data_IF_752461361716
#
_entry.id   IF_752461361716
#
_cell.length_a   1.000
_cell.length_b   1.000
_cell.length_c   1.000
_cell.angle_alpha   90.00
_cell.angle_beta   90.00
_cell.angle_gamma   90.00
#
_symmetry.space_group_name_H-M   'P 1'
#
loop_
_entity.id
_entity.type
_entity.pdbx_description
1 polymer ?
#
# COMPACT_ATOMS: atom_id res chain seq x y z
N UNK A 1 -30.58 8.38 -11.20
CA UNK A 1 -29.65 7.37 -10.56
C UNK A 1 -27.87 7.69 -11.40
N UNK A 2 -27.46 9.05 -10.56
CA UNK A 2 -26.63 9.94 -11.16
C UNK A 2 -25.22 9.67 -10.29
N UNK A 3 -24.21 8.99 -11.27
CA UNK A 3 -22.81 9.84 -10.86
C UNK A 3 -21.89 8.72 -10.00
N UNK A 4 -21.51 7.82 -10.33
CA UNK A 4 -20.20 7.49 -10.04
C UNK A 4 -19.41 7.62 -8.94
N UNK A 5 -19.44 6.67 -7.96
CA UNK A 5 -18.57 7.11 -6.87
C UNK A 5 -16.97 7.45 -7.80
N UNK A 6 -16.23 8.05 -7.63
CA UNK A 6 -15.02 8.64 -7.43
C UNK A 6 -14.39 7.54 -6.70
N UNK A 7 -13.59 6.60 -7.16
CA UNK A 7 -12.99 5.15 -7.23
C UNK A 7 -11.21 6.39 -6.91
N UNK A 8 -11.21 7.44 -6.76
CA UNK A 8 -9.63 8.18 -6.00
C UNK A 8 -9.62 7.21 -4.61
N UNK A 9 -8.88 6.24 -4.52
CA UNK A 9 -8.13 5.64 -3.88
C UNK A 9 -7.13 6.37 -3.56
N UNK A 10 -6.90 7.57 -2.89
CA UNK A 10 -5.96 8.51 -2.50
C UNK A 10 -4.86 7.87 -1.90
N UNK A 11 -4.78 6.34 -1.04
CA UNK A 11 -4.03 5.53 -0.55
C UNK A 11 -3.06 4.78 -1.62
N UNK A 12 -3.37 4.64 -2.59
CA UNK A 12 -2.73 3.74 -3.84
C UNK A 12 -1.36 4.23 -4.50
N UNK A 13 -1.64 5.83 -4.07
CA UNK A 13 -0.93 6.59 -4.64
C UNK A 13 0.57 6.80 -3.97
N UNK A 14 1.64 7.07 -4.00
CA UNK A 14 2.80 8.09 -3.30
C UNK A 14 2.67 9.53 -3.19
N UNK A 15 2.40 10.07 -2.31
CA UNK A 15 2.48 11.88 -2.35
C UNK A 15 3.37 12.45 -2.03
N UNK A 16 4.23 13.26 -2.99
CA UNK A 16 5.38 13.68 -3.48
C UNK A 16 4.93 14.80 -4.52
N UNK A 17 5.52 16.17 -4.71
CA UNK A 17 5.83 16.87 -5.43
C UNK A 17 6.27 16.19 -7.20
N UNK A 18 7.29 15.66 -6.46
CA UNK A 18 8.29 14.66 -7.74
C UNK A 18 7.47 13.70 -8.15
N UNK A 19 6.61 12.93 -7.07
CA UNK A 19 6.36 11.68 -7.73
C UNK A 19 5.10 11.68 -8.83
N UNK A 20 4.38 12.44 -9.12
CA UNK A 20 3.13 12.90 -9.62
C UNK A 20 3.56 13.04 -11.03
N UNK A 21 4.89 13.59 -11.26
CA UNK A 21 5.46 13.62 -13.02
C UNK A 21 6.27 13.02 -13.85
N UNK A 22 7.20 12.37 -12.60
CA UNK A 22 8.08 11.60 -13.33
C UNK A 22 8.28 10.21 -13.10
N UNK A 23 7.33 9.21 -11.80
CA UNK A 23 7.03 8.59 -11.47
C UNK A 23 6.56 7.17 -12.22
N UNK A 24 6.67 6.28 -12.56
CA UNK A 24 5.55 4.97 -13.09
C UNK A 24 4.64 4.76 -11.87
N UNK A 25 3.48 4.39 -12.68
CA UNK A 25 2.39 4.14 -11.40
C UNK A 25 3.12 3.45 -10.19
N UNK A 26 3.63 2.37 -11.15
CA UNK A 26 4.59 0.80 -10.17
C UNK A 26 4.97 1.67 -9.31
N UNK A 27 5.90 2.73 -9.43
CA UNK A 27 6.76 3.57 -8.59
C UNK A 27 5.70 3.98 -7.11
N UNK A 28 5.14 4.22 -8.21
CA UNK A 28 3.83 5.32 -7.16
C UNK A 28 3.62 4.29 -6.25
N UNK A 29 3.07 3.36 -6.49
CA UNK A 29 2.70 1.92 -5.58
C UNK A 29 3.35 1.51 -4.62
N UNK A 30 4.39 0.99 -4.96
CA UNK A 30 5.23 0.51 -4.41
C UNK A 30 5.92 1.50 -3.36
N UNK A 31 5.65 2.27 -3.13
CA UNK A 31 5.83 3.63 -2.48
C UNK A 31 4.51 4.06 -1.70
N UNK A 32 3.37 3.69 -1.94
CA UNK A 32 1.94 3.98 -1.29
C UNK A 32 1.94 3.43 -0.23
N UNK A 33 0.97 4.18 0.54
CA UNK A 33 0.30 4.24 2.14
C UNK A 33 -0.16 2.47 2.15
N UNK A 34 -1.00 2.43 1.20
CA UNK A 34 -1.51 0.68 0.90
C UNK A 34 -0.76 0.12 0.82
N UNK A 35 0.40 -0.10 -0.13
CA UNK A 35 1.37 -0.95 0.31
C UNK A 35 2.29 -0.99 1.46
N UNK A 36 2.53 0.01 2.20
CA UNK A 36 3.50 0.01 2.99
C UNK A 36 2.46 -0.59 4.31
N UNK A 37 1.37 -0.12 5.00
CA UNK A 37 0.83 -0.75 5.55
C UNK A 37 0.67 -2.29 5.87
N UNK A 38 -0.04 -2.44 4.08
CA UNK A 38 -0.37 -4.25 3.73
C UNK A 38 1.11 -4.75 4.12
N UNK A 39 2.06 -4.81 3.62
CA UNK A 39 3.24 -5.13 4.08
C UNK A 39 3.77 -5.62 5.34
N UNK A 40 3.33 -4.44 6.41
CA UNK A 40 3.41 -4.42 7.64
C UNK A 40 2.81 -5.43 8.60
N UNK A 41 1.33 -5.62 8.15
CA UNK A 41 0.52 -6.70 8.50
C UNK A 41 1.05 -8.00 8.11
N UNK A 42 1.56 -8.21 6.92
CA UNK A 42 1.88 -9.51 6.74
C UNK A 42 3.63 -9.84 7.19
N UNK A 43 4.22 -8.93 7.44
CA UNK A 43 5.18 -9.14 8.60
C UNK A 43 4.42 -9.53 10.29
N UNK A 44 3.91 -9.01 10.82
CA UNK A 44 3.38 -9.43 12.09
C UNK A 44 2.72 -10.81 11.93
N UNK A 45 2.45 -11.20 10.61
CA UNK A 45 1.65 -12.28 10.49
C UNK A 45 3.02 -13.38 10.34
N UNK A 46 3.50 -12.91 9.64
CA UNK A 46 4.72 -14.04 9.79
C UNK A 46 5.36 -14.52 11.07
N UNK A 47 5.63 -12.98 11.68
CA UNK A 47 6.14 -13.04 12.45
C UNK A 47 5.56 -13.95 14.19
N UNK A 48 4.25 -13.93 13.98
CA UNK A 48 3.46 -14.79 14.69
C UNK A 48 3.61 -15.95 14.58
N UNK A 49 3.63 -16.40 13.67
CA UNK A 49 4.07 -17.61 12.64
C UNK A 49 5.03 -18.44 13.33
N UNK A 50 5.95 -17.53 12.62
CA UNK A 50 7.00 -18.35 13.39
C UNK A 50 7.94 -18.32 15.01
N UNK A 51 7.02 -17.13 15.73
CA UNK A 51 6.99 -17.34 17.21
C UNK A 51 5.51 -18.57 17.84
N UNK A 52 4.74 -18.85 16.83
CA UNK A 52 3.68 -19.69 17.24
C UNK A 52 4.53 -21.05 17.02
N UNK A 53 5.79 -21.89 16.11
CA UNK A 53 5.76 -22.88 15.80
C UNK A 53 6.23 -23.39 17.00
N UNK A 54 6.19 -23.92 18.37
CA UNK A 54 6.84 -24.30 19.45
C UNK A 54 7.98 -25.13 18.97
N UNK A 55 9.32 -25.55 19.36
CA UNK A 55 10.02 -26.82 19.37
C UNK A 55 9.50 -27.71 19.87
#
# INVERSE_FOLDING_TARGET
MNEGYSENNEFCNYRSPLSTRYASKEMQYNFSDMKKFSTWRKLWVYLAKAQKVPF
#
